data_IF_415062237609
#
_entry.id   IF_415062237609
#
_cell.length_a   1.000
_cell.length_b   1.000
_cell.length_c   1.000
_cell.angle_alpha   90.00
_cell.angle_beta   90.00
_cell.angle_gamma   90.00
#
_symmetry.space_group_name_H-M   'P 1'
#
loop_
_entity.id
_entity.type
_entity.pdbx_description
1 polymer ?
#
# COMPACT_ATOMS: atom_id res chain seq x y z
N UNK A 1 -55.77 25.06 -5.23
CA UNK A 1 -55.40 23.60 -5.62
C UNK A 1 -53.90 23.67 -6.14
N UNK A 2 -52.10 23.25 -5.63
CA UNK A 2 -51.60 23.98 -6.05
C UNK A 2 -50.97 23.38 -7.07
N UNK A 3 -50.32 23.93 -7.50
CA UNK A 3 -49.66 23.00 -9.38
C UNK A 3 -48.72 22.17 -8.79
N UNK A 4 -48.66 20.84 -8.30
CA UNK A 4 -47.67 19.96 -7.83
C UNK A 4 -47.54 19.02 -9.31
N UNK A 5 -48.02 19.71 -10.35
CA UNK A 5 -47.75 18.69 -11.77
C UNK A 5 -46.32 19.25 -12.27
N UNK A 6 -46.52 20.87 -12.52
CA UNK A 6 -45.09 21.27 -13.02
C UNK A 6 -43.91 21.38 -11.87
N UNK A 7 -44.13 21.24 -10.69
CA UNK A 7 -42.60 21.24 -9.83
C UNK A 7 -42.46 19.58 -9.78
N UNK A 8 -42.95 18.86 -10.08
CA UNK A 8 -42.83 17.30 -9.95
C UNK A 8 -41.80 17.07 -11.62
N UNK A 9 -42.65 17.85 -12.17
CA UNK A 9 -41.73 17.41 -13.86
C UNK A 9 -40.66 18.46 -13.79
N UNK A 10 -40.10 19.36 -13.32
CA UNK A 10 -39.15 20.60 -13.20
C UNK A 10 -38.13 19.51 -12.08
N UNK A 11 -38.47 19.14 -10.88
CA UNK A 11 -37.63 18.09 -10.52
C UNK A 11 -37.75 16.39 -11.42
N UNK A 12 -38.05 16.03 -11.86
CA UNK A 12 -37.47 14.83 -12.79
C UNK A 12 -36.68 15.18 -13.86
N UNK A 13 -37.20 16.03 -14.62
CA UNK A 13 -35.84 16.79 -15.89
C UNK A 13 -34.65 17.26 -15.07
N UNK A 14 -34.57 17.92 -14.64
CA UNK A 14 -33.15 17.94 -13.24
C UNK A 14 -32.94 16.29 -12.59
N UNK A 15 -33.19 15.63 -12.68
CA UNK A 15 -33.12 14.07 -12.18
C UNK A 15 -32.58 13.80 -13.45
N UNK A 16 -33.31 13.86 -14.62
CA UNK A 16 -32.87 13.23 -16.16
C UNK A 16 -31.46 13.87 -16.29
N UNK A 17 -31.39 14.94 -16.75
CA UNK A 17 -30.09 15.69 -16.84
C UNK A 17 -29.40 15.73 -16.37
N UNK A 18 -29.05 15.60 -14.76
CA UNK A 18 -28.08 15.01 -13.66
C UNK A 18 -27.29 14.00 -14.38
N UNK A 19 -28.09 12.88 -14.11
CA UNK A 19 -27.99 11.68 -14.85
C UNK A 19 -27.53 11.76 -16.17
N UNK A 20 -27.92 11.69 -17.06
CA UNK A 20 -27.48 11.87 -18.37
C UNK A 20 -25.93 13.05 -18.51
N UNK A 21 -25.65 13.47 -17.40
CA UNK A 21 -24.59 14.23 -17.54
C UNK A 21 -23.41 13.13 -16.77
N UNK A 22 -23.68 12.75 -15.88
CA UNK A 22 -23.28 12.18 -15.31
C UNK A 22 -22.38 10.89 -15.84
N UNK A 23 -23.26 10.19 -16.33
CA UNK A 23 -22.99 8.80 -17.56
C UNK A 23 -22.03 9.37 -18.23
N UNK A 24 -22.39 11.01 -18.98
CA UNK A 24 -21.33 11.70 -20.26
C UNK A 24 -19.86 11.80 -19.35
N UNK A 25 -20.21 12.47 -17.87
CA UNK A 25 -18.98 12.97 -17.45
C UNK A 25 -17.99 11.51 -16.93
N UNK A 26 -18.42 9.95 -16.85
CA UNK A 26 -17.66 9.41 -16.72
C UNK A 26 -17.19 8.56 -18.03
N UNK A 27 -18.34 8.48 -19.00
CA UNK A 27 -17.89 7.94 -20.17
C UNK A 27 -16.37 8.95 -20.75
N UNK A 28 -16.52 10.01 -21.05
CA UNK A 28 -15.68 10.67 -21.70
C UNK A 28 -14.78 11.93 -20.59
N UNK A 29 -14.87 10.84 -19.72
CA UNK A 29 -13.90 11.61 -18.65
C UNK A 29 -13.89 13.59 -18.23
N UNK A 30 -15.37 13.81 -18.18
CA UNK A 30 -15.57 15.08 -18.10
C UNK A 30 -15.83 15.68 -17.26
N UNK A 31 -15.32 17.07 -16.81
CA UNK A 31 -15.51 17.70 -15.32
C UNK A 31 -17.26 17.23 -15.00
N UNK A 32 -17.05 17.69 -13.20
CA UNK A 32 -16.15 17.01 -12.45
C UNK A 32 -15.39 15.82 -12.22
N UNK A 33 -15.22 14.45 -13.09
CA UNK A 33 -14.85 13.18 -12.69
C UNK A 33 -13.37 13.34 -11.91
N UNK A 34 -12.69 13.77 -12.57
CA UNK A 34 -11.02 14.06 -11.45
C UNK A 34 -11.64 14.45 -9.98
N UNK A 35 -11.71 15.45 -10.12
CA UNK A 35 -12.04 16.17 -8.91
C UNK A 35 -13.02 15.41 -7.81
N UNK A 36 -14.35 14.64 -8.22
CA UNK A 36 -14.65 13.68 -7.45
C UNK A 36 -13.81 12.84 -7.10
N UNK A 37 -13.38 11.73 -8.09
CA UNK A 37 -12.27 10.63 -8.16
C UNK A 37 -11.13 11.18 -7.27
N UNK A 38 -10.47 12.38 -7.11
CA UNK A 38 -9.58 12.53 -6.29
C UNK A 38 -9.92 12.86 -4.80
N UNK A 39 -10.83 14.10 -4.85
CA UNK A 39 -11.72 14.26 -3.25
C UNK A 39 -11.96 12.71 -2.79
N UNK A 40 -12.74 11.67 -3.25
CA UNK A 40 -13.03 10.42 -3.00
C UNK A 40 -11.93 9.62 -2.59
N UNK A 41 -10.95 9.76 -3.51
CA UNK A 41 -9.53 9.13 -2.78
C UNK A 41 -8.78 9.78 -1.37
N UNK A 42 -8.64 11.08 -1.51
CA UNK A 42 -8.25 11.49 -0.25
C UNK A 42 -9.29 11.21 1.13
N UNK A 43 -10.98 11.56 0.90
CA UNK A 43 -11.44 11.60 1.89
C UNK A 43 -11.13 9.78 2.50
N UNK A 44 -11.31 8.55 1.28
CA UNK A 44 -10.63 7.72 1.74
C UNK A 44 -9.69 7.25 2.27
N UNK A 45 -8.49 7.78 2.15
CA UNK A 45 -7.13 7.75 2.62
C UNK A 45 -7.38 8.12 4.04
N UNK A 46 -7.96 9.72 4.37
CA UNK A 46 -8.43 10.11 5.79
C UNK A 46 -8.76 8.72 6.76
N UNK A 47 -9.80 8.20 6.10
CA UNK A 47 -10.62 6.97 6.76
C UNK A 47 -9.79 5.76 6.93
N UNK A 48 -9.06 5.64 5.77
CA UNK A 48 -8.04 3.87 6.10
C UNK A 48 -7.13 4.47 7.13
N UNK A 49 -6.06 5.72 7.12
CA UNK A 49 -4.83 5.96 7.57
C UNK A 49 -5.34 6.02 9.26
N UNK A 50 -6.91 6.06 9.30
CA UNK A 50 -6.80 5.30 11.04
C UNK A 50 -6.83 3.81 11.21
N UNK A 51 -6.44 3.45 10.24
CA UNK A 51 -7.10 1.57 10.24
C UNK A 51 -5.30 0.92 10.08
N UNK A 52 -4.69 1.14 10.91
CA UNK A 52 -3.57 0.09 10.54
C UNK A 52 -3.73 -1.69 10.66
N UNK A 53 -4.69 -1.68 10.04
CA UNK A 53 -5.61 -3.20 9.91
C UNK A 53 -4.39 -4.38 10.15
N UNK A 54 -2.91 -3.72 9.43
CA UNK A 54 -2.60 -4.87 9.08
C UNK A 54 -1.32 -5.40 9.42
N UNK A 55 -0.93 -4.17 10.47
CA UNK A 55 -0.53 -4.36 11.95
C UNK A 55 -0.86 -5.13 13.03
N UNK A 56 -0.68 -6.16 13.07
CA UNK A 56 -1.40 -7.57 14.13
C UNK A 56 -0.96 -6.96 15.17
N UNK A 57 -1.44 -6.46 16.25
CA UNK A 57 -1.19 -6.35 17.77
C UNK A 57 -0.55 -7.34 18.28
N UNK A 58 -0.48 -9.02 17.64
CA UNK A 58 0.01 -9.91 18.47
C UNK A 58 1.82 -9.54 18.26
N UNK A 59 2.15 -8.78 19.33
CA UNK A 59 3.92 -8.87 19.61
C UNK A 59 3.25 -9.90 20.87
N UNK A 60 4.54 -10.87 20.31
CA UNK A 60 4.80 -12.24 21.09
C UNK A 60 5.54 -11.57 22.28
N UNK A 61 5.32 -11.89 23.52
CA UNK A 61 6.74 -11.60 24.49
C UNK A 61 7.95 -12.21 24.40
N UNK A 62 8.51 -12.61 23.09
CA UNK A 62 9.45 -13.19 22.20
C UNK A 62 9.96 -12.13 20.57
N UNK A 63 11.60 -12.19 20.83
CA UNK A 63 12.30 -11.34 20.30
C UNK A 63 13.30 -12.62 19.69
N UNK A 64 13.85 -12.44 18.82
CA UNK A 64 14.72 -13.17 18.13
C UNK A 64 14.35 -14.36 17.11
N UNK A 65 15.18 -14.89 17.11
CA UNK A 65 15.24 -16.56 15.86
C UNK A 65 15.19 -17.45 17.62
N UNK A 66 14.48 -19.01 17.35
CA UNK A 66 14.67 -19.81 18.00
C UNK A 66 14.46 -20.86 17.06
N UNK A 67 15.53 -21.88 16.79
CA UNK A 67 15.93 -23.08 16.40
C UNK A 67 15.82 -24.03 17.13
N UNK A 68 14.37 -24.83 16.95
CA UNK A 68 13.66 -25.67 17.33
C UNK A 68 14.37 -27.43 17.00
N UNK A 69 14.85 -27.57 15.55
CA UNK A 69 15.02 -28.66 15.32
C UNK A 69 16.83 -28.14 14.76
N UNK A 70 17.47 -28.16 15.25
CA UNK A 70 19.22 -27.91 14.15
C UNK A 70 19.59 -28.34 13.00
N UNK A 71 19.47 -30.05 13.32
CA UNK A 71 19.72 -30.72 12.14
C UNK A 71 18.70 -30.40 10.58
N UNK A 72 17.66 -29.66 11.14
CA UNK A 72 16.83 -29.84 9.56
C UNK A 72 16.59 -28.41 9.69
N UNK A 73 17.41 -28.12 10.28
CA UNK A 73 17.44 -25.53 9.44
C UNK A 73 18.87 -26.13 8.25
N UNK A 74 17.93 -25.49 7.27
CA UNK A 74 19.20 -25.82 5.94
C UNK A 74 20.02 -24.87 6.08
N UNK A 75 21.40 -25.05 6.09
CA UNK A 75 22.53 -23.65 5.85
C UNK A 75 22.10 -22.47 4.83
N UNK A 76 21.97 -21.50 5.20
CA UNK A 76 21.93 -20.06 4.55
C UNK A 76 21.42 -18.90 5.50
N UNK A 77 21.10 -17.81 4.15
CA UNK A 77 20.35 -16.96 4.77
C UNK A 77 18.53 -16.79 4.53
N UNK A 78 18.29 -16.10 5.57
CA UNK A 78 16.94 -16.04 5.43
C UNK A 78 16.51 -14.43 4.90
N UNK A 79 15.79 -14.15 4.11
CA UNK A 79 15.67 -13.27 3.68
C UNK A 79 13.79 -12.70 3.95
N UNK A 80 13.67 -11.83 4.87
CA UNK A 80 12.41 -11.14 5.22
C UNK A 80 11.78 -9.75 5.45
N UNK A 81 10.69 -9.51 4.50
CA UNK A 81 10.23 -8.55 4.25
C UNK A 81 9.22 -7.99 5.36
N UNK A 82 9.17 -6.75 5.98
CA UNK A 82 8.08 -6.64 6.96
C UNK A 82 8.29 -5.13 7.11
N UNK A 83 7.30 -4.39 7.87
CA UNK A 83 8.01 -3.58 8.75
C UNK A 83 8.26 -3.84 9.71
N UNK A 84 9.07 -2.60 9.82
CA UNK A 84 10.29 -2.65 11.55
C UNK A 84 10.04 -1.36 12.08
N UNK A 85 10.17 -1.63 13.54
CA UNK A 85 10.02 -0.25 14.41
C UNK A 85 11.23 0.24 14.51
N UNK A 86 11.39 1.84 13.84
CA UNK A 86 12.81 3.00 14.56
C UNK A 86 12.44 3.93 14.75
N UNK A 87 12.92 4.25 15.85
CA UNK A 87 12.71 5.55 16.43
C UNK A 87 10.91 5.67 17.06
N UNK A 88 10.21 4.86 16.86
CA UNK A 88 8.90 4.84 17.30
C UNK A 88 8.46 4.86 16.34
N UNK A 89 8.78 5.10 15.05
CA UNK A 89 8.10 4.85 13.40
C UNK A 89 8.43 3.52 12.74
N UNK A 90 7.23 3.59 12.11
CA UNK A 90 7.34 2.18 11.43
C UNK A 90 8.24 2.25 9.76
N UNK A 91 9.15 1.71 9.72
CA UNK A 91 9.61 2.03 8.36
C UNK A 91 9.58 -0.03 7.63
N UNK A 92 9.63 0.48 6.06
CA UNK A 92 9.25 -0.60 5.61
C UNK A 92 11.07 -1.20 5.03
N UNK A 93 10.94 -2.23 5.31
CA UNK A 93 12.17 -2.80 5.23
C UNK A 93 12.35 -4.13 4.38
N UNK A 94 13.08 -4.75 3.61
CA UNK A 94 13.65 -5.99 3.53
C UNK A 94 15.16 -6.37 3.94
N UNK A 95 15.49 -7.35 4.78
CA UNK A 95 16.10 -7.91 6.07
C UNK A 95 17.18 -9.14 5.48
N UNK A 96 18.29 -9.88 5.18
CA UNK A 96 18.86 -10.85 4.97
C UNK A 96 19.18 -11.01 6.21
N UNK A 97 19.00 -12.37 6.90
CA UNK A 97 18.92 -12.42 8.34
C UNK A 97 19.73 -14.18 8.14
N UNK A 98 21.07 -14.08 9.47
CA UNK A 98 21.43 -15.60 9.39
C UNK A 98 20.53 -16.39 10.36
N UNK A 99 20.79 -17.64 10.67
CA UNK A 99 20.46 -18.63 11.16
C UNK A 99 20.11 -18.09 12.73
N UNK A 100 20.89 -17.47 13.51
CA UNK A 100 20.68 -16.76 15.01
C UNK A 100 20.12 -15.93 14.91
N UNK A 101 19.76 -14.73 13.63
CA UNK A 101 18.37 -14.15 13.48
C UNK A 101 19.25 -12.43 13.25
N UNK A 102 20.77 -12.32 13.37
CA UNK A 102 21.09 -11.54 13.35
C UNK A 102 21.13 -11.10 11.71
N UNK A 103 20.85 -9.54 11.35
CA UNK A 103 20.80 -8.40 10.13
C UNK A 103 22.44 -8.68 9.67
N UNK A 104 22.27 -9.39 8.76
CA UNK A 104 23.53 -9.37 7.69
C UNK A 104 23.60 -8.58 6.93
N UNK A 105 22.60 -7.94 6.17
CA UNK A 105 22.23 -7.20 5.33
C UNK A 105 20.73 -6.56 5.47
N UNK A 106 20.75 -4.85 4.71
CA UNK A 106 18.90 -4.38 5.09
C UNK A 106 19.12 -3.08 3.76
N UNK A 107 17.86 -3.32 3.27
CA UNK A 107 17.35 -2.71 1.89
C UNK A 107 16.39 -1.92 2.46
N UNK A 108 16.47 -0.63 3.15
CA UNK A 108 15.49 0.37 3.38
C UNK A 108 14.56 0.86 2.26
N UNK A 109 13.42 0.69 2.41
CA UNK A 109 12.26 0.71 1.27
C UNK A 109 11.73 2.15 1.27
N UNK A 110 12.05 3.18 0.91
CA UNK A 110 11.47 4.12 1.10
C UNK A 110 10.20 4.43 0.19
N UNK A 111 9.38 4.14 0.80
CA UNK A 111 7.66 3.93 0.01
C UNK A 111 7.43 4.96 -0.45
N UNK A 112 7.83 6.38 -0.11
CA UNK A 112 7.41 7.92 -0.31
C UNK A 112 7.91 8.35 -1.65
N UNK A 113 9.50 8.20 -1.74
CA UNK A 113 10.26 8.52 -2.37
C UNK A 113 10.11 7.51 -3.74
N UNK A 114 10.03 6.32 -3.63
CA UNK A 114 9.44 5.35 -4.75
C UNK A 114 8.48 5.41 -5.47
N UNK A 115 7.31 6.00 -4.92
CA UNK A 115 5.82 5.86 -5.42
C UNK A 115 5.24 6.98 -4.28
N UNK A 116 5.50 8.53 -5.27
CA UNK A 116 4.40 9.65 -4.55
C UNK A 116 3.43 9.22 -4.48
N UNK A 117 2.61 8.43 -4.54
CA UNK A 117 1.22 8.34 -3.98
C UNK A 117 0.30 8.73 -2.74
N UNK A 118 -0.09 9.71 -2.08
CA UNK A 118 -0.79 10.07 -0.83
C UNK A 118 -1.77 9.38 -0.40
N UNK A 119 -2.57 8.50 -1.54
CA UNK A 119 -3.33 7.43 -1.06
C UNK A 119 -3.04 6.13 -0.50
N UNK A 120 -1.85 6.10 -1.20
CA UNK A 120 -1.59 4.39 -0.39
C UNK A 120 -0.38 4.78 0.76
N UNK A 121 -1.86 4.64 1.83
CA UNK A 121 -1.12 4.75 3.08
C UNK A 121 -0.51 2.98 3.19
N UNK A 122 0.99 2.84 3.27
CA UNK A 122 1.50 1.95 3.78
C UNK A 122 1.52 0.63 2.63
N UNK A 123 2.76 0.92 1.72
CA UNK A 123 2.06 -0.24 0.96
C UNK A 123 3.07 -1.53 1.46
N UNK A 124 2.48 -2.70 1.25
CA UNK A 124 3.05 -3.88 1.38
C UNK A 124 3.55 -4.26 0.36
N UNK A 125 5.04 -5.34 0.81
CA UNK A 125 5.88 -6.34 0.01
C UNK A 125 5.35 -7.47 -0.01
N UNK A 126 4.80 -7.67 -1.30
CA UNK A 126 3.82 -9.03 -1.74
C UNK A 126 4.51 -9.82 -1.91
N UNK A 127 5.90 -9.65 -2.58
CA UNK A 127 7.04 -10.40 -3.57
C UNK A 127 8.21 -10.15 -3.48
N UNK A 128 9.22 -11.07 -3.61
CA UNK A 128 10.83 -10.66 -3.23
C UNK A 128 11.39 -11.52 -4.13
N UNK A 129 12.09 -10.88 -5.15
CA UNK A 129 13.34 -11.78 -5.37
C UNK A 129 14.74 -11.15 -5.25
N UNK A 130 15.41 -12.61 -4.71
CA UNK A 130 17.01 -12.06 -4.55
C UNK A 130 18.30 -12.58 -5.67
N UNK A 131 18.57 -11.82 -6.45
CA UNK A 131 19.25 -12.23 -7.46
C UNK A 131 20.79 -12.39 -6.82
N UNK A 132 21.52 -13.87 -7.98
CA UNK A 132 22.57 -13.90 -7.22
C UNK A 132 23.80 -13.15 -7.35
N UNK A 133 23.45 -11.80 -7.98
CA UNK A 133 24.42 -10.42 -8.07
C UNK A 133 24.14 -9.95 -6.92
N UNK A 134 23.27 -9.91 -5.56
CA UNK A 134 22.99 -8.97 -4.97
C UNK A 134 21.86 -8.15 -4.97
N UNK A 135 20.81 -7.95 -5.94
CA UNK A 135 20.02 -6.96 -6.31
C UNK A 135 18.89 -7.67 -5.97
N UNK A 136 17.96 -7.07 -5.31
CA UNK A 136 16.60 -7.29 -4.80
C UNK A 136 15.65 -6.78 -5.81
N UNK A 137 14.69 -7.47 -5.88
CA UNK A 137 13.12 -7.26 -6.78
C UNK A 137 12.09 -6.80 -5.79
N UNK A 138 11.82 -6.22 -5.62
CA UNK A 138 10.31 -6.01 -4.45
C UNK A 138 8.92 -5.60 -5.72
N UNK A 139 8.07 -6.49 -5.34
CA UNK A 139 6.68 -6.34 -5.82
C UNK A 139 5.81 -5.32 -4.51
N UNK A 140 5.62 -4.33 -4.98
CA UNK A 140 4.90 -3.30 -4.03
C UNK A 140 3.57 -3.52 -4.09
N UNK A 141 2.68 -3.25 -3.16
CA UNK A 141 1.20 -3.49 -3.19
C UNK A 141 0.76 -2.31 -3.78
N UNK A 142 0.11 -2.18 -4.74
CA UNK A 142 -0.55 -1.19 -5.27
C UNK A 142 0.37 -0.36 -5.79
N UNK A 143 1.27 -0.19 -5.91
CA UNK A 143 2.37 0.94 -5.97
C UNK A 143 3.33 0.37 -7.42
N UNK A 144 3.72 -0.89 -7.66
CA UNK A 144 4.42 -1.62 -8.41
C UNK A 144 6.03 -2.28 -8.08
N UNK A 145 6.87 -2.69 -9.32
CA UNK A 145 7.72 -3.39 -8.87
C UNK A 145 9.31 -2.45 -9.37
N UNK A 146 9.89 -2.49 -7.95
CA UNK A 146 11.50 -1.94 -8.10
C UNK A 146 12.58 -3.11 -8.12
N UNK A 147 13.28 -2.34 -8.39
CA UNK A 147 14.70 -3.37 -8.87
C UNK A 147 15.65 -2.81 -7.63
N UNK A 148 16.23 -3.07 -6.62
CA UNK A 148 17.47 -2.13 -5.70
C UNK A 148 18.49 -3.22 -6.47
N UNK A 149 19.65 -2.37 -6.46
CA UNK A 149 21.07 -2.99 -5.87
C UNK A 149 21.38 -3.18 -4.61
N UNK A 150 22.28 -4.02 -4.23
CA UNK A 150 22.62 -4.14 -3.03
C UNK A 150 23.22 -3.18 -1.96
N UNK A 151 22.87 -2.05 -2.34
CA UNK A 151 23.43 -0.69 -1.71
C UNK A 151 21.89 -0.10 -1.69
N UNK A 152 21.03 -0.75 -2.15
CA UNK A 152 19.65 0.18 -2.18
C UNK A 152 19.49 1.12 -2.53
N UNK A 153 20.23 1.53 -3.90
CA UNK A 153 19.64 2.66 -5.19
C UNK A 153 18.63 1.54 -5.69
N UNK A 154 18.28 2.74 -6.34
CA UNK A 154 17.08 1.84 -7.54
C UNK A 154 17.69 2.35 -8.91
#
# INVERSE_FOLDING_TARGET
MTNVLPKAAFVLSVGVLGFAYGFAAEAWNLFPRAHVEQAWRQARALYVSSSRHFLSNRVYDRSGVRVVDSPSVQPGLTLLTSWWKKGGEWDMEARLIDREGAAVHRWEVEGDSLFPDPAKDQPYIHGTHLFPNGDLLLNIEYAGTVRMDACGAV
#
